data_IF_325093180177
#
_entry.id   IF_325093180177
#
_cell.length_a   1.000
_cell.length_b   1.000
_cell.length_c   1.000
_cell.angle_alpha   90.00
_cell.angle_beta   90.00
_cell.angle_gamma   90.00
#
_symmetry.space_group_name_H-M   'P 1'
#
loop_
_entity.id
_entity.type
_entity.pdbx_description
1 polymer ?
#
# COMPACT_ATOMS: atom_id res chain seq x y z
N UNK A 1 -51.20 -13.78 -30.33
CA UNK A 1 -49.83 -12.59 -29.81
C UNK A 1 -50.15 -13.36 -28.41
N UNK A 2 -48.73 -12.87 -28.26
CA UNK A 2 -47.91 -12.40 -27.15
C UNK A 2 -48.84 -12.15 -25.82
N UNK A 3 -48.94 -12.10 -24.60
CA UNK A 3 -47.42 -12.44 -23.72
C UNK A 3 -47.92 -13.01 -22.08
N UNK A 4 -47.06 -13.62 -21.76
CA UNK A 4 -45.72 -13.50 -20.84
C UNK A 4 -44.97 -14.49 -20.41
N UNK A 5 -44.24 -15.49 -20.31
CA UNK A 5 -43.52 -16.19 -19.64
C UNK A 5 -42.99 -15.55 -18.41
N UNK A 6 -43.38 -15.98 -17.40
CA UNK A 6 -42.09 -15.52 -16.10
C UNK A 6 -42.10 -17.10 -14.63
N UNK A 7 -41.37 -17.90 -15.01
CA UNK A 7 -41.20 -18.55 -14.47
C UNK A 7 -39.85 -18.13 -13.77
N UNK A 8 -39.86 -18.97 -12.47
CA UNK A 8 -38.43 -19.02 -11.45
C UNK A 8 -37.57 -18.07 -11.41
N UNK A 9 -37.95 -18.25 -9.71
CA UNK A 9 -36.71 -18.79 -8.73
C UNK A 9 -36.98 -17.30 -7.71
N UNK A 10 -37.73 -18.22 -6.88
CA UNK A 10 -37.33 -17.94 -5.20
C UNK A 10 -36.01 -19.00 -4.99
N UNK A 11 -34.98 -17.44 -5.13
CA UNK A 11 -33.57 -17.62 -4.25
C UNK A 11 -33.65 -16.45 -3.35
N UNK A 12 -33.84 -16.91 -2.10
CA UNK A 12 -33.44 -16.54 -0.67
C UNK A 12 -32.51 -14.86 -0.77
N UNK A 13 -33.09 -14.14 -0.30
CA UNK A 13 -32.51 -13.18 0.49
C UNK A 13 -31.14 -13.54 1.20
N UNK A 14 -30.28 -12.80 0.51
CA UNK A 14 -28.79 -13.17 0.78
C UNK A 14 -28.98 -11.70 1.64
N UNK A 15 -29.19 -11.26 2.84
CA UNK A 15 -28.84 -10.64 3.86
C UNK A 15 -27.34 -11.17 4.50
N UNK A 16 -26.39 -11.20 3.98
CA UNK A 16 -24.91 -11.17 4.47
C UNK A 16 -24.28 -9.59 4.42
N UNK A 17 -24.53 -8.92 5.51
CA UNK A 17 -24.11 -7.82 5.66
C UNK A 17 -22.44 -8.18 5.30
N UNK A 18 -22.07 -8.06 4.69
CA UNK A 18 -20.84 -7.20 4.54
C UNK A 18 -20.71 -5.91 4.79
N UNK A 19 -20.80 -5.72 6.50
CA UNK A 19 -20.33 -4.42 6.75
C UNK A 19 -18.65 -4.55 7.01
N UNK A 20 -18.42 -4.46 6.04
CA UNK A 20 -16.75 -4.20 6.03
C UNK A 20 -16.76 -3.12 6.52
N UNK A 21 -16.35 -3.25 8.21
CA UNK A 21 -15.81 -2.34 8.94
C UNK A 21 -14.81 -0.96 8.44
N UNK A 22 -15.70 0.14 8.41
CA UNK A 22 -15.49 1.10 8.04
C UNK A 22 -15.28 1.37 9.46
N UNK A 23 -14.18 0.69 10.04
CA UNK A 23 -14.38 1.02 11.84
C UNK A 23 -13.32 0.41 12.21
N UNK A 24 -12.20 1.61 12.84
CA UNK A 24 -10.86 1.70 12.97
C UNK A 24 -10.38 0.69 13.88
N UNK A 25 -9.71 -0.14 13.74
CA UNK A 25 -9.06 -1.24 13.61
C UNK A 25 -7.79 -0.89 13.07
N UNK A 26 -6.73 0.03 13.73
CA UNK A 26 -4.98 -0.14 13.11
C UNK A 26 -4.55 -0.89 14.00
N UNK A 27 -5.15 -2.42 13.84
CA UNK A 27 -4.59 -3.67 14.36
C UNK A 27 -2.95 -3.80 14.70
N UNK A 28 -2.63 -4.50 15.49
CA UNK A 28 -1.63 -4.36 16.07
C UNK A 28 -0.68 -4.28 15.26
N UNK A 29 0.34 -3.33 15.17
CA UNK A 29 1.75 -2.72 14.37
C UNK A 29 2.59 -3.70 13.98
N UNK A 30 2.40 -4.75 14.49
CA UNK A 30 3.41 -6.27 14.22
C UNK A 30 2.40 -7.13 13.06
N UNK A 31 1.48 -7.36 12.85
CA UNK A 31 0.26 -7.65 12.37
C UNK A 31 -0.03 -6.90 11.12
N UNK A 32 -0.18 -5.92 10.99
CA UNK A 32 0.41 -4.48 10.09
C UNK A 32 1.38 -5.17 9.14
N UNK A 33 2.53 -4.93 9.72
CA UNK A 33 3.41 -4.74 9.29
C UNK A 33 4.09 -6.69 8.13
N UNK A 34 3.48 -7.66 9.07
CA UNK A 34 3.61 -9.18 8.40
C UNK A 34 2.76 -9.10 7.36
N UNK A 35 1.13 -7.66 6.73
CA UNK A 35 0.25 -8.07 5.88
C UNK A 35 1.00 -6.91 5.22
N UNK A 36 1.55 -6.74 5.35
CA UNK A 36 2.07 -5.58 3.99
C UNK A 36 3.20 -5.83 3.53
N UNK A 37 4.21 -6.98 4.18
CA UNK A 37 5.16 -7.22 3.95
C UNK A 37 5.07 -8.55 2.49
N UNK A 38 3.96 -9.23 3.12
CA UNK A 38 2.95 -10.72 2.42
C UNK A 38 2.58 -10.03 0.86
N UNK A 39 1.82 -8.56 1.17
CA UNK A 39 1.25 -8.26 0.11
C UNK A 39 2.33 -7.27 -1.31
N UNK A 40 3.16 -6.80 -0.33
CA UNK A 40 4.08 -6.06 -1.24
C UNK A 40 5.45 -6.89 -2.36
N UNK A 41 6.09 -7.57 -1.05
CA UNK A 41 7.29 -8.35 -1.63
C UNK A 41 7.29 -9.22 -2.80
N UNK A 42 5.93 -10.36 -3.31
CA UNK A 42 5.95 -10.70 -5.17
C UNK A 42 5.90 -9.03 -5.90
N UNK A 43 5.23 -8.63 -5.79
CA UNK A 43 5.04 -7.21 -6.81
C UNK A 43 6.58 -6.56 -6.78
N UNK A 44 6.96 -6.44 -5.86
CA UNK A 44 8.67 -5.73 -5.55
C UNK A 44 9.38 -7.10 -5.99
N UNK A 45 9.54 -7.95 -6.16
CA UNK A 45 10.51 -8.94 -6.45
C UNK A 45 10.67 -8.86 -7.98
N UNK A 46 9.17 -8.98 -7.84
CA UNK A 46 8.65 -9.23 -9.84
C UNK A 46 9.02 -8.26 -10.65
N UNK A 47 9.01 -6.73 -10.58
CA UNK A 47 9.38 -5.17 -10.84
C UNK A 47 10.72 -5.41 -10.94
N UNK A 48 11.51 -5.59 -9.58
CA UNK A 48 12.94 -4.75 -9.45
C UNK A 48 13.89 -5.99 -9.56
N UNK A 49 13.63 -7.52 -9.40
CA UNK A 49 14.45 -9.15 -9.67
C UNK A 49 15.20 -8.89 -8.61
N UNK A 50 14.41 -8.18 -7.29
CA UNK A 50 15.70 -8.74 -6.26
C UNK A 50 15.36 -10.26 -5.82
N UNK A 51 16.37 -10.22 -5.20
CA UNK A 51 16.56 -11.60 -4.29
C UNK A 51 16.14 -11.41 -3.05
N UNK A 52 14.77 -12.71 -2.43
CA UNK A 52 14.07 -12.62 -1.54
C UNK A 52 14.58 -11.84 -0.45
N UNK A 53 15.91 -12.09 0.01
CA UNK A 53 16.87 -11.58 1.02
C UNK A 53 16.66 -9.77 0.95
N UNK A 54 16.83 -9.68 -0.12
CA UNK A 54 17.23 -8.06 -0.76
C UNK A 54 15.78 -7.04 -0.72
N UNK A 55 14.64 -7.55 -1.17
CA UNK A 55 13.23 -7.56 -1.05
C UNK A 55 12.75 -7.25 0.65
N UNK A 56 13.16 -8.20 1.32
CA UNK A 56 12.61 -7.84 2.70
C UNK A 56 13.65 -6.85 3.15
N UNK A 57 14.85 -6.63 3.21
CA UNK A 57 15.49 -5.49 4.10
C UNK A 57 14.99 -3.70 3.21
N UNK A 58 14.23 -3.97 1.98
CA UNK A 58 13.82 -2.91 1.15
C UNK A 58 12.25 -2.62 1.40
N UNK A 59 11.82 -3.63 1.72
CA UNK A 59 10.38 -3.38 2.73
C UNK A 59 10.44 -3.27 4.04
N UNK A 60 11.59 -3.40 4.52
CA UNK A 60 11.41 -2.83 5.71
C UNK A 60 11.73 -1.42 5.89
N UNK A 61 12.79 -1.06 5.42
CA UNK A 61 13.15 0.56 5.21
C UNK A 61 11.95 1.01 4.76
N UNK A 62 11.19 0.87 3.69
CA UNK A 62 9.92 1.18 3.27
C UNK A 62 8.58 1.49 4.51
N UNK A 63 8.33 0.14 5.07
CA UNK A 63 7.69 0.22 5.87
C UNK A 63 7.92 1.09 7.33
N UNK A 64 9.41 1.51 7.45
CA UNK A 64 10.16 2.11 8.31
C UNK A 64 9.32 3.51 8.13
N UNK A 65 9.37 4.04 6.97
CA UNK A 65 9.44 5.41 6.32
C UNK A 65 7.62 5.77 6.38
N UNK A 66 6.67 4.55 5.96
CA UNK A 66 5.54 4.62 6.16
C UNK A 66 5.52 5.21 7.42
N UNK A 67 5.44 4.43 8.69
CA UNK A 67 5.07 4.04 9.46
C UNK A 67 5.53 5.82 10.39
N UNK A 68 6.06 6.37 9.88
CA UNK A 68 6.90 7.64 10.50
C UNK A 68 5.59 8.95 9.76
N UNK A 69 5.41 8.01 8.46
CA UNK A 69 4.15 9.02 8.11
C UNK A 69 2.14 8.65 8.86
N UNK A 70 2.53 8.13 9.65
CA UNK A 70 1.15 7.59 10.36
C UNK A 70 0.99 7.54 11.66
N UNK A 71 1.53 8.54 12.33
CA UNK A 71 1.73 9.14 13.46
C UNK A 71 0.67 10.37 13.59
N UNK A 72 -0.31 10.59 14.74
CA UNK A 72 -1.38 11.36 14.93
C UNK A 72 -0.72 12.59 14.17
N UNK A 73 0.47 13.02 14.08
CA UNK A 73 0.35 14.76 13.95
C UNK A 73 0.34 14.97 12.59
N UNK A 74 -0.06 13.62 11.05
CA UNK A 74 0.28 14.15 10.02
C UNK A 74 -1.50 14.79 9.55
N UNK A 75 -2.43 14.31 10.30
CA UNK A 75 -4.01 14.63 9.70
C UNK A 75 -3.93 16.26 9.88
N UNK A 76 -3.33 17.14 11.19
CA UNK A 76 -3.27 18.20 11.27
C UNK A 76 -2.94 19.62 10.78
N UNK A 77 -1.56 18.43 9.94
CA UNK A 77 -0.63 19.28 8.89
C UNK A 77 -1.73 19.76 7.84
N UNK A 78 -0.82 20.88 7.39
CA UNK A 78 -1.28 21.27 5.91
C UNK A 78 -1.54 20.75 5.06
N UNK A 79 -1.39 20.33 3.16
CA UNK A 79 -1.35 19.79 2.03
C UNK A 79 0.52 20.20 2.02
N UNK A 80 1.14 20.80 1.97
CA UNK A 80 2.55 20.89 1.72
C UNK A 80 3.46 20.65 2.79
N UNK A 81 2.81 20.97 4.41
CA UNK A 81 3.78 20.07 5.38
C UNK A 81 3.58 18.94 5.19
N UNK A 82 2.39 17.98 4.98
CA UNK A 82 2.51 17.09 4.85
C UNK A 82 3.10 16.80 3.31
N UNK A 83 3.23 17.14 2.51
CA UNK A 83 4.25 16.96 1.20
C UNK A 83 5.58 16.64 1.57
N UNK A 84 5.88 18.19 2.24
CA UNK A 84 7.31 17.64 2.84
C UNK A 84 7.69 16.89 3.75
N UNK A 85 6.88 16.01 4.77
CA UNK A 85 7.55 15.52 5.55
C UNK A 85 7.44 13.69 4.50
N UNK A 86 6.41 13.92 3.35
CA UNK A 86 6.73 12.49 2.60
C UNK A 86 7.76 12.13 1.59
N UNK A 87 8.61 13.41 1.28
CA UNK A 87 9.51 13.94 0.26
C UNK A 87 10.85 13.67 1.53
N UNK A 88 10.42 13.99 2.65
CA UNK A 88 11.93 13.77 3.40
C UNK A 88 12.08 12.39 3.60
N UNK A 89 10.81 11.34 4.38
CA UNK A 89 10.56 10.37 4.59
C UNK A 89 11.18 9.42 3.23
N UNK A 90 10.80 10.14 2.24
CA UNK A 90 11.13 9.01 0.58
C UNK A 90 12.73 9.42 0.88
N UNK A 91 12.88 10.38 1.27
CA UNK A 91 14.65 10.99 0.96
C UNK A 91 15.75 10.22 1.60
N UNK A 92 14.93 10.07 2.85
CA UNK A 92 15.88 9.19 4.10
C UNK A 92 15.57 7.56 3.71
N UNK A 93 14.58 7.03 2.82
CA UNK A 93 14.40 5.64 2.70
C UNK A 93 15.38 5.56 1.43
N UNK A 94 15.76 6.20 0.87
CA UNK A 94 16.31 6.02 -0.68
C UNK A 94 17.89 6.37 -0.08
N UNK A 95 18.04 6.94 0.77
CA UNK A 95 19.58 6.87 1.57
C UNK A 95 19.79 5.21 2.60
N UNK A 96 18.93 5.24 2.38
CA UNK A 96 18.63 3.59 3.29
C UNK A 96 19.19 2.72 1.90
N UNK A 97 18.51 2.72 1.13
CA UNK A 97 18.60 1.61 0.09
C UNK A 97 20.08 1.98 -0.54
N UNK A 98 20.94 2.86 -0.39
CA UNK A 98 21.89 2.75 -0.78
C UNK A 98 23.30 2.07 0.09
N UNK A 99 22.78 1.94 1.54
CA UNK A 99 23.49 1.06 2.29
C UNK A 99 23.25 -0.21 2.07
N UNK A 100 22.49 -0.66 0.95
CA UNK A 100 22.06 -2.13 1.02
C UNK A 100 22.93 -2.57 -0.43
N UNK A 101 23.60 -3.76 -1.20
CA UNK A 101 24.20 -3.79 -1.51
C UNK A 101 23.27 -4.25 -3.10
N UNK A 102 22.31 -2.96 -3.47
CA UNK A 102 22.01 -3.00 -4.23
C UNK A 102 22.66 -2.62 -6.05
N UNK A 103 21.60 -2.34 -6.85
CA UNK A 103 22.43 -2.25 -8.08
C UNK A 103 22.24 -0.80 -8.04
N UNK A 104 22.82 0.18 -9.09
CA UNK A 104 22.27 1.61 -9.45
C UNK A 104 20.58 1.23 -10.10
N UNK A 105 20.66 0.57 -11.02
CA UNK A 105 19.41 0.18 -11.62
C UNK A 105 18.53 -0.69 -10.84
N UNK A 106 18.48 -1.18 -9.64
CA UNK A 106 17.89 -2.33 -8.35
C UNK A 106 17.16 -0.61 -7.74
N UNK A 107 18.51 0.18 -7.33
CA UNK A 107 17.97 1.10 -6.88
C UNK A 107 16.69 2.09 -7.55
N UNK A 108 16.80 2.19 -8.94
CA UNK A 108 15.85 2.78 -9.60
C UNK A 108 14.52 2.64 -9.73
N UNK A 109 14.90 0.95 -9.49
CA UNK A 109 13.48 0.50 -9.81
C UNK A 109 13.09 0.27 -8.32
N UNK A 110 13.20 -0.21 -7.37
CA UNK A 110 12.70 -0.13 -5.86
C UNK A 110 11.92 1.59 -5.80
N UNK A 111 12.42 2.45 -6.11
CA UNK A 111 12.39 4.00 -6.30
C UNK A 111 11.47 4.11 -7.25
N UNK A 112 10.81 4.01 -7.99
CA UNK A 112 10.19 3.64 -9.20
C UNK A 112 8.95 2.84 -8.52
N UNK A 113 9.09 1.59 -8.31
CA UNK A 113 8.09 1.03 -7.72
C UNK A 113 7.46 1.39 -6.72
N UNK A 114 7.84 2.13 -5.13
CA UNK A 114 7.15 3.10 -4.63
C UNK A 114 6.91 4.12 -4.70
N UNK A 115 7.06 4.67 -6.05
CA UNK A 115 6.42 5.98 -6.78
C UNK A 115 5.10 5.63 -7.20
N UNK A 116 5.15 4.60 -8.06
CA UNK A 116 3.92 4.00 -8.64
C UNK A 116 3.16 3.47 -7.70
N UNK A 117 2.97 3.01 -6.46
CA UNK A 117 2.40 2.77 -5.30
C UNK A 117 1.87 4.05 -4.74
N UNK A 118 2.82 4.71 -5.03
CA UNK A 118 2.22 6.42 -3.98
C UNK A 118 1.26 6.89 -4.68
N UNK A 119 1.65 6.91 -6.21
CA UNK A 119 0.51 7.75 -7.47
C UNK A 119 -1.03 7.34 -7.23
N UNK A 120 -0.85 5.54 -7.68
CA UNK A 120 -1.84 4.40 -6.95
C UNK A 120 -2.93 4.48 -6.20
N UNK A 121 -2.25 4.69 -5.02
CA UNK A 121 -2.76 5.61 -3.49
C UNK A 121 -3.37 7.13 -3.89
N UNK A 122 -3.04 7.61 -4.18
CA UNK A 122 -3.54 9.65 -4.51
C UNK A 122 -4.77 8.91 -5.10
N UNK A 123 -4.33 8.33 -6.76
CA UNK A 123 -5.81 8.17 -7.76
C UNK A 123 -6.57 7.76 -6.65
N UNK A 124 -6.65 7.01 -6.56
CA UNK A 124 -7.87 5.93 -5.26
C UNK A 124 -8.29 6.80 -4.09
N UNK A 125 -7.57 7.73 -3.68
CA UNK A 125 -7.74 9.19 -2.66
C UNK A 125 -8.98 9.76 -3.55
N UNK A 126 -8.24 10.47 -4.82
CA UNK A 126 -9.21 11.16 -5.68
C UNK A 126 -10.30 11.23 -6.51
N UNK A 127 -10.70 9.62 -6.53
CA UNK A 127 -11.41 9.09 -7.73
C UNK A 127 -12.48 8.78 -6.80
N UNK A 128 -13.22 9.20 -5.19
CA UNK A 128 -14.17 9.08 -4.81
C UNK A 128 -14.81 10.88 -4.77
#
# INVERSE_FOLDING_TARGET
MKKLLVLVAIFTTVLMSNANAQGGNFGDPAAMKARYLERTKPALIEKTKLSPELADKVLEISWEAQSKLRGPGMRDMSADERKKKQDEATTEATAKYKAIPLTADQIKAVNDFFEEQRQLRQQRQNGN
#
